data_IF_372143493206
#
_entry.id   IF_372143493206
#
_cell.length_a   1.000
_cell.length_b   1.000
_cell.length_c   1.000
_cell.angle_alpha   90.00
_cell.angle_beta   90.00
_cell.angle_gamma   90.00
#
_symmetry.space_group_name_H-M   'P 1'
#
loop_
_entity.id
_entity.type
_entity.pdbx_description
1 polymer ?
#
# COMPACT_ATOMS: atom_id res chain seq x y z
N UNK A 1 11.87 -11.92 27.80
CA UNK A 1 11.05 -12.46 26.23
C UNK A 1 11.90 -11.00 25.59
N UNK A 2 13.05 -11.41 25.05
CA UNK A 2 13.63 -10.24 23.91
C UNK A 2 12.48 -9.23 22.87
N UNK A 3 12.30 -7.72 23.32
CA UNK A 3 11.09 -7.36 22.14
C UNK A 3 11.57 -7.57 20.98
N UNK A 4 12.48 -8.08 20.23
CA UNK A 4 12.64 -8.36 18.57
C UNK A 4 11.62 -9.68 18.88
N UNK A 5 11.46 -10.21 18.88
CA UNK A 5 10.53 -11.46 19.16
C UNK A 5 9.10 -11.28 19.68
N UNK A 6 8.78 -10.52 20.22
CA UNK A 6 7.46 -9.76 20.63
C UNK A 6 7.21 -8.99 19.27
N UNK A 7 8.29 -8.02 18.48
CA UNK A 7 7.87 -7.49 17.48
C UNK A 7 7.82 -7.87 16.14
N UNK A 8 8.56 -8.97 15.89
CA UNK A 8 8.47 -9.99 14.69
C UNK A 8 7.13 -10.93 14.78
N UNK A 9 6.68 -11.33 15.95
CA UNK A 9 5.55 -12.13 16.26
C UNK A 9 4.07 -11.29 16.13
N UNK A 10 4.37 -10.01 16.48
CA UNK A 10 2.89 -9.21 15.80
C UNK A 10 3.35 -8.90 14.27
N UNK A 11 4.26 -8.39 13.84
CA UNK A 11 4.52 -8.04 12.53
C UNK A 11 4.08 -9.73 11.89
N UNK A 12 4.54 -10.90 11.79
CA UNK A 12 4.14 -11.94 11.58
C UNK A 12 2.45 -12.25 11.37
N UNK A 13 1.59 -11.96 12.39
CA UNK A 13 -0.18 -11.72 13.07
C UNK A 13 -0.19 -10.70 11.81
N UNK A 14 0.14 -9.46 12.01
CA UNK A 14 -0.61 -8.64 10.77
C UNK A 14 -0.18 -9.35 9.16
N UNK A 15 0.86 -9.76 8.94
CA UNK A 15 0.64 -10.51 7.52
C UNK A 15 0.12 -11.10 7.34
N UNK A 16 -0.35 -12.55 8.05
CA UNK A 16 -1.66 -13.58 8.47
C UNK A 16 -2.56 -12.96 8.10
N UNK A 17 -3.17 -11.99 8.74
CA UNK A 17 -4.71 -10.84 8.86
C UNK A 17 -4.73 -10.58 7.24
N UNK A 18 -3.39 -9.88 6.83
CA UNK A 18 -3.37 -9.05 5.49
C UNK A 18 -3.68 -10.00 4.70
N UNK A 19 -2.94 -11.37 4.49
CA UNK A 19 -2.99 -12.55 3.49
C UNK A 19 -4.33 -12.81 3.34
N UNK A 20 -5.30 -12.84 4.42
CA UNK A 20 -6.70 -13.83 4.72
C UNK A 20 -7.58 -12.48 3.78
N UNK A 21 -7.34 -11.86 3.59
CA UNK A 21 -8.10 -9.89 2.85
C UNK A 21 -7.78 -10.31 1.30
N UNK A 22 -9.09 -11.16 0.88
CA UNK A 22 -9.22 -11.23 -0.54
C UNK A 22 -10.30 -10.41 -1.22
N UNK A 23 -9.94 -9.36 -2.15
CA UNK A 23 -10.94 -8.63 -3.23
C UNK A 23 -10.89 -9.16 -4.12
N UNK A 24 -12.21 -8.59 -5.21
CA UNK A 24 -12.39 -9.20 -6.43
C UNK A 24 -11.97 -7.80 -7.69
N UNK A 25 -11.36 -7.11 -6.44
CA UNK A 25 -10.76 -5.81 -7.64
C UNK A 25 -9.01 -5.45 -6.99
N UNK A 26 -8.61 -4.36 -7.53
CA UNK A 26 -7.30 -3.99 -7.02
C UNK A 26 -7.75 -2.86 -5.93
N UNK A 27 -7.52 -2.93 -4.89
CA UNK A 27 -7.65 -2.13 -3.82
C UNK A 27 -7.02 -1.94 -2.81
N UNK A 28 -5.96 -3.00 -2.83
CA UNK A 28 -5.05 -3.15 -1.54
C UNK A 28 -3.61 -2.84 -2.31
N UNK A 29 -2.74 -1.32 -1.46
CA UNK A 29 -1.43 -0.94 -1.53
C UNK A 29 -0.84 -0.96 -1.02
N UNK A 30 0.99 -1.61 -0.99
CA UNK A 30 1.60 -1.43 0.28
C UNK A 30 2.95 -1.00 -0.41
N UNK A 31 3.51 0.09 0.40
CA UNK A 31 4.56 0.68 0.09
C UNK A 31 5.81 0.44 1.27
N UNK A 32 6.86 0.32 1.14
CA UNK A 32 7.83 -0.40 1.92
C UNK A 32 9.22 0.77 1.34
N UNK A 33 9.34 1.74 2.34
CA UNK A 33 10.38 2.32 2.24
C UNK A 33 11.40 2.48 3.04
N UNK A 34 12.86 1.79 2.66
CA UNK A 34 13.79 1.31 3.04
C UNK A 34 14.76 2.46 3.89
N UNK A 35 15.69 2.32 4.78
CA UNK A 35 15.93 3.05 6.00
C UNK A 35 17.21 4.25 4.70
N UNK A 36 16.76 5.22 5.04
CA UNK A 36 17.70 6.63 4.14
C UNK A 36 17.04 6.95 2.79
N UNK A 37 15.85 6.18 2.65
CA UNK A 37 15.23 6.31 1.46
C UNK A 37 14.21 8.05 1.64
N UNK A 38 14.54 8.84 0.15
CA UNK A 38 14.18 10.24 0.88
C UNK A 38 12.26 9.64 0.54
N UNK A 39 11.54 10.37 1.44
CA UNK A 39 10.21 10.41 2.00
C UNK A 39 9.19 11.23 0.38
N UNK A 40 10.06 12.49 -0.21
CA UNK A 40 9.62 13.61 -0.56
C UNK A 40 9.53 12.41 -2.60
N UNK A 41 10.71 11.33 -2.55
CA UNK A 41 10.60 10.25 -3.98
C UNK A 41 9.78 9.29 -3.87
N UNK A 42 8.88 9.11 -2.90
CA UNK A 42 8.18 7.93 -3.18
C UNK A 42 6.75 8.91 -2.84
N UNK A 43 6.63 10.19 -2.87
CA UNK A 43 5.18 10.54 -2.45
C UNK A 43 5.05 11.16 -4.16
N UNK A 44 6.78 11.78 -4.91
CA UNK A 44 6.40 11.75 -6.16
C UNK A 44 5.98 10.61 -7.14
N UNK A 45 6.81 9.39 -6.49
CA UNK A 45 6.08 8.43 -7.52
C UNK A 45 4.84 7.94 -7.57
N UNK A 46 4.33 8.03 -5.85
CA UNK A 46 2.97 7.61 -5.48
C UNK A 46 1.72 8.66 -6.52
N UNK A 47 2.53 10.03 -6.52
CA UNK A 47 1.55 11.05 -7.34
C UNK A 47 1.49 10.92 -8.77
N UNK A 48 2.71 10.29 -9.45
CA UNK A 48 3.01 9.86 -10.91
C UNK A 48 2.38 8.22 -11.26
N UNK A 49 2.13 7.18 -10.26
CA UNK A 49 0.94 6.24 -10.46
C UNK A 49 -0.52 6.92 -10.14
N UNK A 50 -0.93 7.98 -9.26
CA UNK A 50 -2.71 8.64 -9.19
C UNK A 50 -2.62 9.07 -10.71
N UNK A 51 -1.47 9.90 -11.31
CA UNK A 51 -1.97 10.51 -13.05
C UNK A 51 -2.29 9.23 -13.88
N UNK A 52 -1.56 7.84 -13.72
CA UNK A 52 -1.51 6.98 -14.84
C UNK A 52 -3.10 6.30 -14.17
N UNK A 53 -3.08 6.20 -12.97
CA UNK A 53 -4.64 5.61 -12.33
C UNK A 53 -5.81 5.86 -13.57
N UNK A 54 -5.57 7.11 -14.00
CA UNK A 54 -6.59 7.84 -14.75
C UNK A 54 -6.90 6.62 -15.95
N UNK A 55 -6.16 6.01 -16.39
CA UNK A 55 -6.38 5.40 -17.62
C UNK A 55 -7.00 4.13 -17.40
N UNK A 56 -7.50 3.46 -16.58
CA UNK A 56 -8.06 2.24 -16.34
C UNK A 56 -9.31 2.42 -16.65
N UNK A 57 -9.87 1.31 -17.51
CA UNK A 57 -10.83 1.78 -17.93
C UNK A 57 -12.33 1.21 -17.38
N UNK A 58 -12.12 0.40 -16.25
CA UNK A 58 -13.05 0.06 -15.37
C UNK A 58 -13.32 1.35 -14.45
N UNK A 59 -14.66 1.43 -14.19
CA UNK A 59 -15.10 3.18 -14.15
C UNK A 59 -14.58 2.58 -12.21
N UNK A 60 -15.29 1.61 -11.51
CA UNK A 60 -14.93 1.42 -10.23
C UNK A 60 -14.18 1.06 -9.55
N UNK A 61 -12.89 0.51 -10.79
CA UNK A 61 -11.10 0.00 -10.26
C UNK A 61 -10.32 0.90 -10.21
N UNK A 62 -10.81 2.14 -11.57
CA UNK A 62 -9.98 3.58 -11.46
C UNK A 62 -10.39 4.13 -9.89
N UNK A 63 -11.37 3.97 -9.79
CA UNK A 63 -12.15 5.40 -8.66
C UNK A 63 -11.14 4.50 -7.34
N UNK A 64 -11.64 3.38 -7.25
CA UNK A 64 -10.84 2.33 -6.11
C UNK A 64 -9.46 2.65 -5.73
N UNK A 65 -8.61 2.59 -7.04
CA UNK A 65 -6.72 2.79 -6.79
C UNK A 65 -6.53 4.24 -6.52
N UNK A 66 -7.89 4.93 -7.37
CA UNK A 66 -7.30 6.52 -7.31
C UNK A 66 -7.66 7.39 -5.68
N UNK A 67 -8.56 6.76 -5.58
CA UNK A 67 -8.99 6.48 -3.73
C UNK A 67 -8.26 5.96 -3.04
N UNK A 68 -7.84 5.09 -2.93
CA UNK A 68 -6.52 4.14 -2.13
C UNK A 68 -5.02 4.80 -2.64
N UNK A 69 -4.82 5.19 -3.29
CA UNK A 69 -3.23 6.21 -3.85
C UNK A 69 -3.53 7.48 -3.15
N UNK A 70 -4.75 8.34 -3.26
CA UNK A 70 -4.90 9.25 -2.57
C UNK A 70 -5.07 9.19 -1.07
N UNK A 71 -5.20 8.30 -0.29
CA UNK A 71 -5.07 7.75 1.09
C UNK A 71 -3.52 7.71 1.84
N UNK A 72 -2.90 7.58 0.73
CA UNK A 72 -1.24 7.39 0.80
C UNK A 72 -0.29 8.39 0.92
N UNK A 73 -0.99 9.54 -0.02
CA UNK A 73 -0.39 10.66 -0.31
C UNK A 73 -0.82 11.87 0.63
#
# INVERSE_FOLDING_TARGET
MDDKSKETYKLKKQLRELAHHSGGSTEMISVYIPPGYPIYETSNKLKTELGQASNIKSKGTRKNVTDSLAKII
#
